data_IF_464524620559
#
_entry.id   IF_464524620559
#
_cell.length_a   1.000
_cell.length_b   1.000
_cell.length_c   1.000
_cell.angle_alpha   90.00
_cell.angle_beta   90.00
_cell.angle_gamma   90.00
#
_symmetry.space_group_name_H-M   'P 1'
#
loop_
_entity.id
_entity.type
_entity.pdbx_description
1 polymer ?
#
# COMPACT_ATOMS: atom_id res chain seq x y z
N UNK A 1 -20.40 -25.25 -12.10
CA UNK A 1 -19.52 -25.75 -11.01
C UNK A 1 -17.74 -24.89 -11.64
N UNK A 2 -18.15 -23.53 -10.76
CA UNK A 2 -16.87 -23.22 -11.19
C UNK A 2 -15.91 -23.34 -10.73
N UNK A 3 -14.82 -23.44 -11.47
CA UNK A 3 -13.37 -23.78 -11.48
C UNK A 3 -13.23 -22.42 -10.11
N UNK A 4 -11.89 -22.75 -9.17
CA UNK A 4 -11.48 -21.88 -8.33
C UNK A 4 -10.22 -21.58 -8.82
N UNK A 5 -9.71 -20.26 -8.68
CA UNK A 5 -8.76 -20.63 -9.38
C UNK A 5 -7.12 -20.61 -7.84
N UNK A 6 -6.67 -21.69 -8.13
CA UNK A 6 -6.26 -22.52 -6.71
C UNK A 6 -5.49 -21.15 -6.04
N UNK A 7 -4.47 -20.32 -6.98
CA UNK A 7 -3.44 -19.70 -6.37
C UNK A 7 -3.80 -18.17 -5.96
N UNK A 8 -5.04 -17.78 -5.79
CA UNK A 8 -5.71 -16.26 -5.54
C UNK A 8 -5.53 -16.88 -3.54
N UNK A 9 -4.43 -15.88 -2.77
CA UNK A 9 -4.70 -15.67 -1.37
C UNK A 9 -5.71 -14.66 -1.70
N UNK A 10 -6.35 -15.02 -0.49
CA UNK A 10 -7.99 -13.69 -0.14
C UNK A 10 -7.58 -13.72 1.59
N UNK A 11 -7.62 -12.77 2.20
CA UNK A 11 -7.65 -12.77 3.22
C UNK A 11 -9.21 -12.83 3.78
N UNK A 12 -9.97 -13.70 4.73
CA UNK A 12 -11.37 -13.38 4.83
C UNK A 12 -11.62 -13.17 6.55
N UNK A 13 -12.45 -12.15 6.69
CA UNK A 13 -12.51 -11.60 8.53
C UNK A 13 -13.92 -11.99 8.25
N UNK A 14 -13.75 -13.00 9.67
CA UNK A 14 -15.27 -13.06 10.21
C UNK A 14 -16.26 -12.47 11.34
N UNK A 15 -16.68 -11.94 11.28
CA UNK A 15 -17.39 -10.75 12.17
C UNK A 15 -19.14 -11.29 12.46
N UNK A 16 -19.51 -10.86 13.98
CA UNK A 16 -21.06 -10.68 14.40
C UNK A 16 -21.45 -9.54 13.82
N UNK A 17 -23.00 -9.67 13.84
CA UNK A 17 -23.63 -8.96 13.64
C UNK A 17 -24.31 -7.22 14.54
N UNK A 18 -23.85 -8.32 15.37
CA UNK A 18 -23.89 -7.45 16.19
C UNK A 18 -22.68 -5.93 16.02
N UNK A 19 -21.11 -6.80 16.14
CA UNK A 19 -19.95 -5.70 16.12
C UNK A 19 -20.03 -4.94 15.40
N UNK A 20 -20.31 -5.66 13.55
CA UNK A 20 -20.74 -5.14 12.68
C UNK A 20 -21.69 -3.64 12.36
N UNK A 21 -22.76 -3.81 12.90
CA UNK A 21 -23.37 -3.21 13.17
C UNK A 21 -23.19 -1.41 14.09
N UNK A 22 -22.46 -2.09 14.87
CA UNK A 22 -21.76 -1.09 16.28
C UNK A 22 -20.63 -0.43 15.40
N UNK A 23 -19.83 -1.07 14.60
CA UNK A 23 -18.65 -0.46 14.40
C UNK A 23 -18.78 0.43 12.95
N UNK A 24 -19.54 -0.04 12.04
CA UNK A 24 -20.27 0.59 10.89
C UNK A 24 -21.24 1.41 11.16
N UNK A 25 -22.26 1.40 12.19
CA UNK A 25 -23.40 2.47 12.33
C UNK A 25 -24.35 1.72 11.46
N UNK A 26 -24.19 0.97 10.57
CA UNK A 26 -25.65 -0.20 10.41
C UNK A 26 -26.70 -0.81 11.07
N UNK A 27 -27.65 -1.45 10.87
CA UNK A 27 -28.60 -1.77 11.15
C UNK A 27 -29.47 -3.30 11.20
N UNK A 28 -28.03 -3.93 10.16
CA UNK A 28 -29.12 -5.39 9.81
C UNK A 28 -29.24 -6.45 10.88
N UNK A 29 -29.89 -7.17 10.37
CA UNK A 29 -30.22 -8.35 11.48
C UNK A 29 -30.28 -9.84 10.50
N UNK A 30 -29.94 -10.51 11.14
CA UNK A 30 -29.58 -11.81 10.90
C UNK A 30 -30.42 -13.36 11.97
N UNK A 31 -31.59 -13.72 11.37
CA UNK A 31 -32.19 -14.33 12.17
C UNK A 31 -31.77 -15.88 12.00
N UNK A 32 -31.36 -15.82 11.42
CA UNK A 32 -30.99 -17.48 11.06
C UNK A 32 -29.38 -17.80 10.80
N UNK A 33 -29.34 -19.36 11.68
CA UNK A 33 -27.82 -19.32 11.80
C UNK A 33 -27.41 -19.37 10.20
N UNK A 34 -27.56 -20.39 9.64
CA UNK A 34 -27.44 -20.54 8.35
C UNK A 34 -27.38 -19.57 7.40
N UNK A 35 -27.47 -18.20 7.93
CA UNK A 35 -27.08 -16.92 6.93
C UNK A 35 -26.40 -16.23 7.30
N UNK A 36 -25.50 -15.23 6.44
CA UNK A 36 -24.76 -14.28 6.54
C UNK A 36 -24.96 -13.21 5.76
N UNK A 37 -24.13 -12.19 5.92
CA UNK A 37 -24.19 -10.91 5.11
C UNK A 37 -22.41 -10.74 4.46
N UNK A 38 -22.25 -10.68 3.02
CA UNK A 38 -20.96 -10.93 2.22
C UNK A 38 -20.60 -8.96 2.30
N UNK A 39 -19.47 -8.93 2.63
CA UNK A 39 -18.80 -7.51 2.11
C UNK A 39 -17.50 -7.97 1.18
N UNK A 40 -17.78 -7.42 0.04
CA UNK A 40 -16.19 -7.88 -0.76
C UNK A 40 -16.14 -6.82 -1.78
N UNK A 41 -15.13 -6.01 -2.26
CA UNK A 41 -14.62 -5.68 -3.45
C UNK A 41 -14.85 -6.14 -4.58
N UNK A 42 -15.26 -7.04 -4.66
CA UNK A 42 -15.54 -7.87 -6.10
C UNK A 42 -17.01 -8.03 -6.69
N UNK A 43 -17.33 -7.33 -7.71
CA UNK A 43 -18.26 -7.40 -8.32
C UNK A 43 -19.03 -8.94 -8.47
N UNK A 44 -19.43 -9.77 -7.41
CA UNK A 44 -20.05 -11.15 -7.34
C UNK A 44 -21.04 -10.75 -8.53
N UNK A 45 -21.24 -11.46 -9.36
CA UNK A 45 -22.83 -12.19 -9.87
C UNK A 45 -23.48 -13.02 -8.72
N UNK A 46 -24.77 -12.82 -8.59
CA UNK A 46 -25.47 -12.97 -7.32
C UNK A 46 -25.45 -14.33 -7.31
N UNK A 47 -24.71 -14.26 -6.14
CA UNK A 47 -24.45 -15.66 -5.62
C UNK A 47 -25.64 -16.10 -4.04
N UNK A 48 -26.36 -16.78 -4.28
CA UNK A 48 -27.65 -16.81 -3.06
C UNK A 48 -26.88 -17.57 -1.90
N UNK A 49 -26.03 -18.27 -2.14
CA UNK A 49 -24.81 -18.79 -0.98
C UNK A 49 -23.23 -18.81 -1.31
N UNK A 50 -22.82 -19.05 0.16
CA UNK A 50 -21.44 -19.27 0.42
C UNK A 50 -21.41 -20.80 0.79
N UNK A 51 -19.92 -21.64 0.38
CA UNK A 51 -19.89 -22.43 0.67
C UNK A 51 -18.57 -22.41 1.65
N UNK A 52 -18.22 -22.49 2.74
CA UNK A 52 -17.32 -22.78 3.60
C UNK A 52 -16.93 -24.32 3.69
N UNK A 53 -15.60 -24.29 3.46
CA UNK A 53 -14.99 -26.07 3.55
C UNK A 53 -13.56 -26.39 3.97
N UNK A 54 -13.20 -26.96 4.23
CA UNK A 54 -12.16 -27.57 4.82
C UNK A 54 -12.60 -29.04 4.63
N UNK A 55 -10.93 -29.96 4.03
CA UNK A 55 -11.02 -31.05 3.71
C UNK A 55 -11.93 -31.89 3.96
N UNK A 56 -12.54 -31.91 5.11
CA UNK A 56 -13.90 -33.14 6.16
C UNK A 56 -15.19 -32.29 6.39
N UNK A 57 -14.97 -31.29 5.98
CA UNK A 57 -16.39 -30.27 6.94
C UNK A 57 -16.55 -29.36 6.23
N UNK A 58 -17.89 -29.69 5.27
CA UNK A 58 -19.04 -28.44 4.66
C UNK A 58 -19.82 -27.08 5.23
N UNK A 59 -19.80 -26.28 5.29
CA UNK A 59 -21.38 -25.51 5.82
C UNK A 59 -21.23 -24.37 4.42
N UNK A 60 -22.87 -24.64 4.31
CA UNK A 60 -23.40 -23.50 3.44
C UNK A 60 -24.24 -22.38 4.17
N UNK A 61 -23.67 -21.22 4.20
CA UNK A 61 -24.68 -20.06 4.30
C UNK A 61 -25.36 -19.38 3.24
N UNK A 62 -26.27 -19.08 3.52
CA UNK A 62 -27.53 -18.14 2.67
C UNK A 62 -27.20 -17.18 2.44
N UNK A 63 -26.86 -16.59 1.27
CA UNK A 63 -26.54 -14.79 1.74
C UNK A 63 -27.87 -14.14 1.41
N UNK A 64 -28.10 -13.31 2.72
CA UNK A 64 -29.16 -12.38 2.83
C UNK A 64 -29.03 -10.95 1.91
N UNK A 65 -27.66 -10.49 1.74
CA UNK A 65 -26.49 -9.21 1.47
C UNK A 65 -25.56 -9.54 0.65
N UNK A 66 -25.20 -8.74 -0.12
CA UNK A 66 -23.80 -8.48 -0.24
C UNK A 66 -23.43 -7.33 -0.97
N UNK A 67 -22.46 -6.60 0.23
CA UNK A 67 -21.98 -5.16 0.64
C UNK A 67 -21.08 -4.67 -0.52
N UNK A 68 -21.11 -4.42 -1.54
CA UNK A 68 -19.70 -4.22 -2.17
C UNK A 68 -19.29 -2.26 -2.15
N UNK A 69 -19.26 -1.66 -0.56
CA UNK A 69 -18.68 -0.54 -0.98
C UNK A 69 -17.62 -0.72 0.01
N UNK A 70 -16.77 -0.14 -0.95
CA UNK A 70 -14.97 -0.14 -0.73
C UNK A 70 -14.42 0.49 0.30
N UNK A 71 -15.08 1.94 0.19
CA UNK A 71 -14.45 2.64 1.05
C UNK A 71 -14.84 2.82 2.46
N UNK A 72 -16.13 2.51 2.96
CA UNK A 72 -16.76 2.35 4.25
C UNK A 72 -15.87 0.65 5.03
N UNK A 73 -16.08 -0.25 4.19
CA UNK A 73 -15.84 -1.35 4.65
C UNK A 73 -14.44 -2.21 4.75
N UNK A 74 -13.52 -1.36 4.05
CA UNK A 74 -12.13 -2.05 3.47
C UNK A 74 -11.24 -0.65 3.58
N UNK A 75 -10.46 -0.38 4.97
CA UNK A 75 -10.03 0.70 4.45
C UNK A 75 -8.63 0.60 5.15
N UNK A 76 -7.87 0.57 4.39
CA UNK A 76 -6.18 0.01 4.87
C UNK A 76 -5.54 -0.45 3.29
N UNK A 77 -4.40 -0.47 3.60
CA UNK A 77 -3.09 -0.52 2.51
C UNK A 77 -2.99 -2.41 2.38
N UNK A 78 -3.37 -3.32 3.29
CA UNK A 78 -3.70 -4.81 2.91
C UNK A 78 -4.30 -5.23 2.06
N UNK A 79 -5.95 -4.10 2.04
CA UNK A 79 -6.83 -4.91 1.16
C UNK A 79 -7.20 -4.08 0.11
N UNK A 80 -5.93 -3.52 -0.56
CA UNK A 80 -5.47 -2.86 -1.66
C UNK A 80 -4.72 -3.81 -2.51
N UNK A 81 -3.86 -4.89 -1.86
CA UNK A 81 -3.05 -5.84 -2.88
C UNK A 81 -3.71 -7.21 -2.69
N UNK A 82 -4.37 -7.71 -1.67
CA UNK A 82 -4.93 -8.57 -1.66
C UNK A 82 -6.95 -8.57 -1.80
N UNK A 83 -7.08 -9.98 -2.04
CA UNK A 83 -8.64 -10.33 -1.93
C UNK A 83 -9.25 -9.94 -0.87
N UNK A 84 -10.11 -8.80 -0.82
CA UNK A 84 -10.36 -9.11 1.05
C UNK A 84 -11.59 -9.52 0.83
N UNK A 85 -11.94 -10.18 1.97
CA UNK A 85 -13.96 -10.80 2.26
C UNK A 85 -13.84 -10.46 3.53
N UNK A 86 -15.51 -10.07 3.94
CA UNK A 86 -16.07 -9.91 5.32
C UNK A 86 -17.11 -10.74 5.14
N UNK A 87 -17.05 -11.76 5.98
CA UNK A 87 -18.23 -12.47 6.06
C UNK A 87 -19.21 -12.31 7.88
N UNK A 88 -20.08 -11.63 7.89
CA UNK A 88 -21.26 -11.23 8.96
C UNK A 88 -22.02 -12.60 9.16
N UNK A 89 -22.10 -13.12 10.08
CA UNK A 89 -23.06 -14.02 10.98
C UNK A 89 -23.60 -13.04 12.31
N UNK A 90 -24.56 -14.32 12.28
CA UNK A 90 -24.92 -14.11 13.45
C UNK A 90 -24.61 -13.79 14.45
N UNK A 91 -24.10 -14.20 15.42
CA UNK A 91 -23.57 -14.92 16.51
C UNK A 91 -22.19 -14.94 16.69
N UNK A 92 -22.03 -15.25 17.73
CA UNK A 92 -20.32 -15.72 18.31
C UNK A 92 -20.29 -17.40 18.55
N UNK A 93 -21.15 -18.08 18.62
CA UNK A 93 -21.52 -19.40 18.13
C UNK A 93 -21.24 -19.68 16.80
N UNK A 94 -21.92 -18.91 16.15
CA UNK A 94 -21.79 -19.19 14.37
C UNK A 94 -20.33 -18.92 14.13
N UNK A 95 -19.74 -17.66 14.79
CA UNK A 95 -18.22 -17.08 14.53
C UNK A 95 -17.42 -18.44 14.92
N UNK A 96 -17.79 -19.06 16.44
CA UNK A 96 -17.23 -20.49 16.21
C UNK A 96 -17.07 -21.87 15.82
N UNK A 97 -18.36 -22.09 15.19
CA UNK A 97 -18.57 -22.92 14.34
C UNK A 97 -17.42 -22.92 13.11
N UNK A 98 -17.51 -21.52 12.57
CA UNK A 98 -16.79 -21.43 11.50
C UNK A 98 -15.03 -21.52 11.67
N UNK A 99 -14.74 -20.99 12.59
CA UNK A 99 -13.24 -21.31 13.82
C UNK A 99 -13.04 -22.64 13.99
N UNK A 100 -13.56 -23.58 14.20
CA UNK A 100 -13.92 -25.35 14.12
C UNK A 100 -14.05 -25.51 12.82
N UNK A 101 -14.74 -25.63 11.78
CA UNK A 101 -14.72 -26.00 10.69
C UNK A 101 -13.56 -25.50 9.80
N UNK A 102 -12.67 -24.17 9.89
CA UNK A 102 -11.58 -23.97 9.15
C UNK A 102 -9.98 -24.79 9.72
N UNK A 103 -10.46 -24.85 10.68
CA UNK A 103 -9.37 -25.05 11.74
C UNK A 103 -8.88 -26.16 12.69
N UNK A 104 -9.80 -27.07 12.51
CA UNK A 104 -10.58 -27.99 13.04
C UNK A 104 -10.01 -28.28 14.72
N UNK A 105 -9.54 -28.90 15.45
CA UNK A 105 -9.58 -29.40 16.86
C UNK A 105 -7.59 -29.06 16.90
N UNK A 106 -6.89 -29.37 15.66
CA UNK A 106 -5.62 -29.43 15.98
C UNK A 106 -4.64 -28.17 16.01
N UNK A 107 -5.07 -26.73 15.96
CA UNK A 107 -4.37 -25.66 16.05
C UNK A 107 -4.48 -24.45 16.70
N UNK A 108 -5.30 -24.50 18.16
CA UNK A 108 -5.42 -23.13 18.72
C UNK A 108 -4.90 -22.15 18.56
N UNK A 109 -3.62 -21.71 18.26
CA UNK A 109 -2.67 -21.06 17.96
C UNK A 109 -2.81 -20.13 16.15
N UNK A 110 -3.46 -20.93 15.43
CA UNK A 110 -3.87 -20.43 13.74
C UNK A 110 -5.10 -19.67 13.99
N UNK A 111 -6.00 -19.82 14.86
CA UNK A 111 -7.43 -18.97 14.75
C UNK A 111 -7.76 -18.79 16.22
N UNK A 112 -7.21 -17.70 16.60
CA UNK A 112 -7.45 -16.49 17.45
C UNK A 112 -8.95 -15.84 17.21
N UNK A 113 -9.78 -15.89 18.00
CA UNK A 113 -10.88 -14.30 18.01
C UNK A 113 -10.44 -13.55 18.56
N UNK A 114 -9.92 -12.83 18.07
CA UNK A 114 -9.51 -11.23 18.17
C UNK A 114 -10.93 -10.05 18.80
N UNK A 115 -10.71 -9.17 19.85
CA UNK A 115 -11.34 -8.21 20.00
C UNK A 115 -10.70 -7.02 20.21
N UNK A 116 -11.13 -6.05 19.11
CA UNK A 116 -10.82 -4.95 18.92
C UNK A 116 -11.23 -3.84 19.83
N UNK A 117 -11.08 -3.18 20.68
CA UNK A 117 -11.48 -1.98 21.50
C UNK A 117 -10.95 -0.79 21.16
N UNK A 118 -11.24 0.01 20.23
CA UNK A 118 -11.06 1.37 20.00
C UNK A 118 -11.61 2.42 20.92
N UNK A 119 -10.37 3.32 21.17
CA UNK A 119 -10.60 4.00 22.51
C UNK A 119 -9.95 5.49 21.99
N UNK A 120 -10.86 6.29 21.95
CA UNK A 120 -10.70 8.11 21.14
C UNK A 120 -10.48 8.98 22.54
N UNK A 121 -9.13 8.96 22.63
CA UNK A 121 -8.44 10.14 24.42
C UNK A 121 -7.96 11.07 24.23
N UNK A 122 -8.99 12.51 24.49
CA UNK A 122 -8.19 13.57 24.52
C UNK A 122 -6.47 13.36 25.55
N UNK A 123 -6.11 12.41 25.59
CA UNK A 123 -4.46 12.34 26.34
C UNK A 123 -3.28 13.24 25.33
N UNK A 124 -2.37 13.35 26.51
CA UNK A 124 -1.17 13.83 25.84
C UNK A 124 -0.24 12.67 25.14
N UNK A 125 0.88 13.02 24.38
CA UNK A 125 1.42 11.65 23.64
C UNK A 125 2.16 10.87 25.26
N UNK A 126 2.44 11.62 26.04
CA UNK A 126 3.59 10.96 26.86
C UNK A 126 2.33 10.14 28.09
N UNK A 127 0.93 10.36 28.34
CA UNK A 127 -0.23 9.80 29.09
C UNK A 127 -0.53 8.73 27.95
N UNK A 128 -0.61 9.17 27.10
CA UNK A 128 -1.15 7.96 26.24
C UNK A 128 0.01 7.10 26.08
N UNK A 129 1.31 7.03 25.90
CA UNK A 129 1.91 5.92 26.18
C UNK A 129 2.38 5.05 27.41
N UNK A 130 2.03 5.66 28.37
CA UNK A 130 2.23 5.35 29.40
C UNK A 130 0.76 4.71 30.29
N UNK A 131 -0.61 5.25 29.74
CA UNK A 131 -1.63 4.37 29.35
C UNK A 131 -1.58 2.77 28.70
N UNK A 132 -0.98 2.76 27.77
CA UNK A 132 -0.92 1.51 26.97
C UNK A 132 0.19 0.61 27.72
N UNK A 133 0.94 1.39 27.82
CA UNK A 133 2.10 0.23 29.25
C UNK A 133 1.60 -0.34 30.06
N UNK A 134 0.76 0.61 30.61
CA UNK A 134 0.23 0.07 32.06
C UNK A 134 -1.22 -0.71 31.63
N UNK A 135 -1.94 -1.31 30.25
CA UNK A 135 -2.86 -1.84 30.04
C UNK A 135 -1.79 -3.41 29.18
N UNK A 136 -0.91 -2.89 28.61
CA UNK A 136 0.01 -4.48 28.54
C UNK A 136 0.10 -5.00 29.88
N UNK A 137 0.67 -4.57 30.61
CA UNK A 137 1.58 -4.68 31.62
C UNK A 137 0.17 -5.69 33.18
N UNK A 138 -0.23 -4.67 32.86
CA UNK A 138 -1.64 -5.41 33.86
C UNK A 138 -2.41 -6.55 33.19
N UNK A 139 -2.08 -6.83 32.25
CA UNK A 139 -3.26 -8.32 30.94
C UNK A 139 -2.68 -9.15 31.69
N UNK A 140 -3.47 -10.15 31.55
CA UNK A 140 -3.08 -11.57 32.36
C UNK A 140 -2.18 -12.48 31.37
N UNK A 141 -1.23 -13.04 31.91
CA UNK A 141 -0.27 -13.82 30.74
C UNK A 141 -0.98 -14.71 29.85
N UNK A 142 -1.95 -15.05 30.42
CA UNK A 142 -3.11 -15.92 29.02
C UNK A 142 -3.56 -15.35 28.19
N UNK A 143 -3.77 -13.95 28.13
CA UNK A 143 -4.47 -12.61 26.98
C UNK A 143 -2.96 -12.15 26.23
N UNK A 144 -3.41 -12.31 25.45
CA UNK A 144 -2.42 -11.98 24.68
C UNK A 144 -3.49 -10.47 24.54
N UNK A 145 -2.62 -9.38 25.13
CA UNK A 145 -3.18 -7.89 24.64
C UNK A 145 -2.05 -7.16 24.13
N UNK A 146 -2.52 -6.52 22.90
CA UNK A 146 -1.87 -5.63 22.12
C UNK A 146 -2.56 -3.69 22.17
N UNK A 147 -2.17 -3.19 22.46
CA UNK A 147 -2.20 -1.81 22.64
C UNK A 147 -1.65 -0.93 21.83
N UNK A 148 -2.51 -0.92 20.41
CA UNK A 148 -1.54 0.35 19.69
C UNK A 148 -1.92 1.67 20.09
N UNK A 149 -0.91 2.64 20.09
CA UNK A 149 -0.85 3.84 20.46
C UNK A 149 -0.90 4.62 19.08
N UNK A 150 -1.49 5.88 18.73
CA UNK A 150 -1.35 6.72 17.52
C UNK A 150 -0.55 7.29 17.37
N UNK A 151 0.12 7.38 18.36
CA UNK A 151 1.73 8.30 18.28
C UNK A 151 2.69 7.34 18.22
N UNK A 152 2.48 5.98 18.85
CA UNK A 152 3.95 4.91 18.31
C UNK A 152 3.76 4.51 16.83
N UNK A 153 2.36 4.31 16.38
CA UNK A 153 2.07 3.95 14.77
C UNK A 153 3.05 5.17 14.36
N UNK A 154 2.59 6.13 14.17
CA UNK A 154 3.37 7.68 13.65
C UNK A 154 4.67 7.54 13.99
N UNK A 155 5.14 7.38 14.84
CA UNK A 155 6.30 7.36 15.07
C UNK A 155 7.24 6.35 14.38
N UNK A 156 6.93 5.22 14.33
CA UNK A 156 7.02 3.69 13.30
C UNK A 156 7.00 4.30 11.87
N UNK A 157 5.56 4.83 11.12
CA UNK A 157 5.63 5.34 10.03
C UNK A 157 6.62 6.10 9.64
N UNK A 158 6.82 7.32 10.53
CA UNK A 158 7.78 8.14 10.15
C UNK A 158 9.50 7.49 10.37
N UNK A 159 9.69 6.75 10.81
CA UNK A 159 10.84 6.11 10.89
C UNK A 159 11.15 5.55 9.51
N UNK A 160 9.79 4.42 9.29
CA UNK A 160 9.88 4.07 7.89
C UNK A 160 10.14 4.95 6.89
N UNK A 161 9.61 5.96 6.26
CA UNK A 161 9.17 7.09 5.32
C UNK A 161 10.56 7.33 5.58
N UNK A 162 11.54 7.66 6.41
CA UNK A 162 12.23 8.49 6.78
C UNK A 162 13.35 7.88 6.53
N UNK A 163 13.43 6.60 6.62
CA UNK A 163 14.42 5.77 6.44
C UNK A 163 14.82 5.37 4.24
N UNK A 164 13.11 5.08 3.87
CA UNK A 164 12.64 5.18 2.24
C UNK A 164 13.22 6.49 1.73
N UNK A 165 13.23 7.24 2.30
CA UNK A 165 13.54 8.94 1.53
C UNK A 165 15.30 9.04 1.84
N UNK A 166 15.74 8.10 3.23
CA UNK A 166 17.08 8.60 2.98
C UNK A 166 17.96 7.87 2.07
N UNK A 167 17.49 6.40 2.03
CA UNK A 167 18.09 5.38 0.85
C UNK A 167 17.66 6.19 -0.57
N UNK A 168 16.66 6.65 -1.02
CA UNK A 168 16.12 7.23 -2.00
C UNK A 168 17.26 8.56 -2.59
N UNK A 169 17.40 9.05 -1.81
CA UNK A 169 18.32 10.42 -1.69
C UNK A 169 19.78 9.81 -1.94
N UNK A 170 20.05 8.73 -1.25
CA UNK A 170 21.41 8.00 -1.22
C UNK A 170 21.89 7.47 -2.39
N UNK A 171 20.95 6.51 -3.49
CA UNK A 171 20.80 6.55 -4.80
C UNK A 171 20.54 7.50 -5.59
N UNK A 172 19.75 8.35 -5.36
CA UNK A 172 19.91 9.65 -6.03
C UNK A 172 21.23 9.99 -6.36
N UNK A 173 21.85 10.55 -5.68
CA UNK A 173 23.16 11.14 -5.37
C UNK A 173 23.94 10.48 -6.16
N UNK A 174 24.43 8.82 -5.73
CA UNK A 174 24.75 7.74 -6.73
C UNK A 174 25.01 7.75 -8.40
N UNK A 175 23.20 8.01 -8.48
CA UNK A 175 22.80 7.86 -9.92
C UNK A 175 23.68 9.62 -10.54
N UNK A 176 23.38 10.55 -9.95
CA UNK A 176 23.79 11.58 -10.56
C UNK A 176 25.46 12.04 -10.19
N UNK A 177 25.75 11.12 -9.49
CA UNK A 177 27.29 11.08 -10.11
C UNK A 177 27.96 10.24 -11.34
N UNK A 178 27.36 9.19 -11.10
CA UNK A 178 27.69 8.14 -12.43
C UNK A 178 27.04 8.58 -13.92
N UNK A 179 25.50 9.66 -13.93
CA UNK A 179 25.74 10.47 -15.02
C UNK A 179 26.66 11.43 -15.24
N UNK A 180 26.92 12.73 -13.91
CA UNK A 180 28.11 13.41 -14.15
C UNK A 180 29.32 12.47 -15.53
N UNK A 181 29.64 11.63 -14.79
CA UNK A 181 30.97 10.44 -14.94
C UNK A 181 30.65 10.17 -16.18
N UNK A 182 29.83 9.72 -17.13
CA UNK A 182 29.28 9.59 -18.40
C UNK A 182 29.70 10.21 -19.04
N UNK A 183 28.78 11.39 -18.90
CA UNK A 183 28.59 12.44 -19.58
C UNK A 183 30.04 13.09 -20.01
N UNK A 184 31.16 13.33 -18.78
CA UNK A 184 32.22 13.36 -18.94
C UNK A 184 33.47 12.80 -19.95
N UNK A 185 33.20 11.44 -19.43
CA UNK A 185 33.96 10.29 -20.69
C UNK A 185 33.49 10.75 -21.92
N UNK A 186 32.21 10.74 -22.36
CA UNK A 186 31.49 10.96 -23.42
C UNK A 186 32.25 12.13 -24.35
N UNK A 187 31.86 13.42 -23.07
CA UNK A 187 32.75 14.69 -23.88
C UNK A 187 33.89 14.44 -24.17
N UNK A 188 34.81 13.81 -23.25
CA UNK A 188 36.20 13.17 -23.73
C UNK A 188 36.74 12.83 -24.92
N UNK A 189 35.13 11.98 -25.31
CA UNK A 189 35.84 11.19 -26.39
C UNK A 189 35.44 11.94 -27.50
N UNK A 190 34.37 12.55 -27.62
CA UNK A 190 33.64 13.16 -28.90
C UNK A 190 34.52 14.60 -29.10
N UNK A 191 35.63 15.10 -28.02
CA UNK A 191 36.58 15.87 -28.35
C UNK A 191 37.75 15.63 -29.30
N UNK A 192 38.13 14.62 -28.65
CA UNK A 192 39.51 13.42 -29.94
C UNK A 192 38.67 13.36 -30.81
N UNK A 193 37.41 12.92 -30.97
CA UNK A 193 36.91 12.98 -32.44
C UNK A 193 36.96 13.67 -33.27
N UNK A 194 36.32 14.87 -32.96
CA UNK A 194 36.21 16.03 -33.62
C UNK A 194 37.19 17.31 -33.47
N UNK A 195 38.71 16.80 -32.86
CA UNK A 195 39.86 17.60 -33.35
C UNK A 195 40.27 17.78 -34.47
N UNK A 196 40.00 16.38 -35.21
CA UNK A 196 40.50 16.73 -36.72
C UNK A 196 39.49 17.34 -37.55
N UNK A 197 38.29 17.39 -37.39
CA UNK A 197 37.58 18.56 -37.58
C UNK A 197 37.49 19.94 -37.81
N UNK A 198 37.93 20.07 -36.54
CA UNK A 198 38.21 21.23 -35.94
C UNK A 198 39.46 21.81 -36.72
N UNK A 199 40.57 21.11 -36.71
CA UNK A 199 41.82 21.28 -37.65
C UNK A 199 41.33 21.91 -38.85
N UNK A 200 40.47 20.82 -39.69
CA UNK A 200 40.14 21.48 -40.91
C UNK A 200 39.37 22.84 -41.16
N UNK A 201 38.55 22.57 -40.20
CA UNK A 201 38.05 23.91 -40.21
C UNK A 201 38.96 25.46 -40.22
N UNK A 202 39.61 25.38 -39.49
CA UNK A 202 40.78 26.10 -38.94
C UNK A 202 41.53 26.35 -40.11
N UNK A 203 41.99 25.29 -41.01
CA UNK A 203 42.64 25.51 -42.24
C UNK A 203 42.10 26.27 -43.44
N UNK A 204 40.55 26.41 -43.07
CA UNK A 204 39.61 26.57 -44.17
C UNK A 204 39.69 28.48 -44.05
N UNK A 205 40.03 28.79 -42.67
CA UNK A 205 40.43 30.21 -42.11
C UNK A 205 39.23 30.56 -41.11
N UNK A 206 38.47 29.70 -40.51
CA UNK A 206 38.20 30.17 -39.16
C UNK A 206 38.78 29.88 -37.69
N UNK A 207 38.12 30.95 -37.17
CA UNK A 207 39.34 31.88 -36.08
C UNK A 207 38.97 30.66 -35.13
N UNK A 208 39.99 31.10 -33.84
CA UNK A 208 40.06 29.81 -32.71
C UNK A 208 39.20 30.24 -31.81
N UNK A 209 38.70 31.32 -31.79
CA UNK A 209 37.35 32.02 -31.11
C UNK A 209 36.06 31.50 -31.47
N UNK A 210 35.56 31.27 -33.12
CA UNK A 210 34.71 31.03 -33.93
C UNK A 210 34.57 29.56 -33.20
N UNK A 211 35.69 28.88 -33.15
CA UNK A 211 35.63 27.25 -33.31
C UNK A 211 35.43 26.96 -31.49
N UNK A 212 36.17 27.71 -30.69
CA UNK A 212 35.74 27.63 -29.28
C UNK A 212 34.02 28.03 -29.45
N UNK A 213 33.74 29.26 -29.75
CA UNK A 213 32.35 29.17 -29.70
C UNK A 213 31.05 28.14 -29.94
N UNK A 214 31.64 27.62 -31.11
CA UNK A 214 30.72 26.66 -31.43
C UNK A 214 30.90 25.25 -30.65
N UNK A 215 32.11 25.04 -30.18
CA UNK A 215 32.19 24.13 -29.59
C UNK A 215 31.39 24.10 -28.35
N UNK A 216 31.30 25.47 -27.35
CA UNK A 216 30.16 25.85 -26.08
C UNK A 216 29.33 25.27 -26.75
N UNK A 217 28.38 26.18 -27.48
CA UNK A 217 27.16 26.04 -27.93
C UNK A 217 27.12 24.91 -28.22
N UNK A 218 27.49 23.78 -28.78
CA UNK A 218 27.10 22.58 -28.92
C UNK A 218 27.28 21.83 -27.80
N UNK A 219 28.12 22.12 -26.82
CA UNK A 219 27.80 21.02 -25.45
C UNK A 219 26.44 22.04 -24.35
N UNK A 220 26.63 23.21 -24.81
CA UNK A 220 25.30 23.78 -23.95
C UNK A 220 24.20 23.00 -24.44
N UNK A 221 23.76 23.37 -26.01
CA UNK A 221 22.69 22.52 -26.47
C UNK A 221 21.97 20.66 -26.20
N UNK A 222 23.16 20.04 -26.32
CA UNK A 222 23.63 19.25 -25.53
C UNK A 222 22.61 18.18 -24.29
N UNK A 223 23.17 19.37 -23.51
CA UNK A 223 23.05 19.14 -22.25
C UNK A 223 21.72 19.69 -21.78
N UNK A 224 20.99 20.95 -22.41
CA UNK A 224 20.13 21.51 -21.63
C UNK A 224 18.73 20.97 -22.35
N UNK A 225 18.75 21.00 -24.00
CA UNK A 225 17.31 20.24 -24.37
C UNK A 225 17.03 19.03 -23.54
N UNK A 226 17.74 18.22 -23.03
CA UNK A 226 17.71 16.73 -22.57
C UNK A 226 16.16 17.50 -20.89
N UNK A 227 17.16 18.42 -20.26
CA UNK A 227 16.51 18.64 -19.05
C UNK A 227 15.23 19.28 -19.10
N UNK A 228 15.14 19.98 -20.59
CA UNK A 228 14.34 21.21 -20.51
C UNK A 228 13.49 20.16 -20.79
N UNK A 229 13.20 19.30 -22.11
CA UNK A 229 12.56 18.43 -22.07
C UNK A 229 12.27 17.29 -21.35
N UNK A 230 12.51 16.90 -20.14
CA UNK A 230 12.66 16.36 -19.35
C UNK A 230 11.20 17.29 -18.20
N UNK A 231 11.97 18.81 -17.72
CA UNK A 231 11.27 19.44 -17.03
C UNK A 231 9.53 19.94 -17.35
N UNK A 232 9.35 19.41 -18.33
CA UNK A 232 7.86 19.44 -18.98
C UNK A 232 7.02 18.86 -18.32
N UNK A 233 7.01 17.31 -18.33
CA UNK A 233 5.75 16.71 -18.10
C UNK A 233 6.07 16.80 -16.37
N UNK A 234 7.16 16.78 -15.84
CA UNK A 234 7.38 16.83 -14.42
C UNK A 234 6.50 18.21 -13.73
N UNK A 235 6.88 19.70 -14.58
CA UNK A 235 6.05 20.30 -14.23
C UNK A 235 4.25 20.68 -14.60
N UNK A 236 4.17 19.62 -15.26
CA UNK A 236 2.69 19.19 -15.75
C UNK A 236 2.19 18.45 -14.78
N UNK A 237 2.43 17.48 -14.49
CA UNK A 237 2.20 16.63 -13.04
C UNK A 237 2.11 17.24 -11.88
N UNK A 238 3.16 18.15 -11.84
CA UNK A 238 3.20 18.65 -10.36
C UNK A 238 2.02 19.88 -10.18
N UNK A 239 1.77 20.53 -11.26
CA UNK A 239 0.87 21.54 -11.59
C UNK A 239 -0.49 21.16 -11.60
N UNK A 240 -0.71 19.78 -12.11
CA UNK A 240 -2.83 18.98 -12.43
C UNK A 240 -2.62 18.07 -11.31
N UNK A 241 -1.64 17.65 -10.42
CA UNK A 241 -1.87 16.75 -9.27
C UNK A 241 -2.54 17.26 -7.73
N UNK A 242 -2.72 18.72 -7.78
CA UNK A 242 -3.28 19.39 -6.52
C UNK A 242 -4.89 19.48 -7.36
N UNK A 243 -4.60 20.37 -8.58
CA UNK A 243 -6.26 20.35 -8.79
C UNK A 243 -7.15 19.18 -9.13
N UNK A 244 -6.61 17.50 -9.13
CA UNK A 244 -7.56 16.66 -9.16
C UNK A 244 -7.33 15.96 -7.62
N UNK A 245 -7.17 16.52 -6.67
CA UNK A 245 -7.07 16.13 -5.05
C UNK A 245 -8.13 17.19 -4.69
N UNK A 246 -8.42 18.18 -5.34
CA UNK A 246 -9.69 19.27 -4.35
C UNK A 246 -10.85 19.28 -5.41
N UNK A 247 -11.18 18.13 -5.91
CA UNK A 247 -12.92 17.95 -6.74
C UNK A 247 -12.86 16.69 -5.83
#
# INVERSE_FOLDING_TARGET
MSRYDENMLGVCQVMTVEDFNRFYGDNYVIDDKASAILVTKEKLESKDSITINNSDNVSEYKLIDVLTDDEKYFSGAVTSVVKAYMLIVKDMDEMNHIRNLVYGNSDKRSASISYNIYVNTNLSEQDSRQLSKAIEDESSPEAYVMCDNRYDIAEELTQLYGGLLFLGCYIGILFLMATVLIIYYKQISEGYEDRRRFEIMMKVGMSREEVKRTIKSQILMVFFIPIAVAAIPVSYTHLTLPTILLV
#
